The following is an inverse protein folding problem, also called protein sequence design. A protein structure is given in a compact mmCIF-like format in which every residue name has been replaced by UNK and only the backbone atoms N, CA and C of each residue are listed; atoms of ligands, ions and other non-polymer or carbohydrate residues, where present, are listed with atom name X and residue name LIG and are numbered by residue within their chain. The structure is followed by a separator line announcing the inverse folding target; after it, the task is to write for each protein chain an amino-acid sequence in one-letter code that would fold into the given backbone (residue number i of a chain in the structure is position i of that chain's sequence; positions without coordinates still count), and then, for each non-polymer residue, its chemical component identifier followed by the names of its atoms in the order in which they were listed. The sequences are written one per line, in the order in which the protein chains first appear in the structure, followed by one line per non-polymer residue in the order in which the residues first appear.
data_IF_727671786589
#
_entry.id   IF_727671786589
#
_cell.length_a   1.000
_cell.length_b   1.000
_cell.length_c   1.000
_cell.angle_alpha   90.00
_cell.angle_beta   90.00
_cell.angle_gamma   90.00
#
_symmetry.space_group_name_H-M   'P 1'
#
loop_
_entity.id
_entity.type
_entity.pdbx_description
1 polymer ?
#
# COMPACT_ATOMS: atom_id res chain seq x y z
N UNK A 1 -2.86 -1.34 5.83
CA UNK A 1 -2.66 -2.25 6.87
C UNK A 1 -3.40 -2.02 8.09
N UNK A 2 -4.16 -2.16 8.97
CA UNK A 2 -4.03 -2.41 10.07
C UNK A 2 -3.25 -2.76 11.06
N UNK A 3 -2.91 -1.75 12.35
CA UNK A 3 -2.19 -1.81 13.71
C UNK A 3 -2.54 -3.18 14.45
N UNK A 4 -3.79 -4.16 14.08
CA UNK A 4 -4.16 -5.08 14.77
C UNK A 4 -3.58 -6.31 14.58
N UNK A 5 -2.64 -6.47 13.19
CA UNK A 5 -1.91 -7.74 13.09
C UNK A 5 -1.03 -7.78 13.44
N UNK A 6 -0.30 -7.19 14.04
CA UNK A 6 1.40 -6.38 14.20
C UNK A 6 1.70 -7.88 15.37
N UNK A 7 2.59 -8.57 15.36
CA UNK A 7 3.00 -10.10 16.14
C UNK A 7 2.81 -9.56 17.50
N UNK A 8 2.77 -10.38 18.80
CA UNK A 8 3.19 -9.44 20.22
C UNK A 8 4.14 -9.48 20.57
N UNK A 9 5.38 -9.61 20.05
CA UNK A 9 6.50 -8.93 20.24
C UNK A 9 6.96 -8.11 19.91
N UNK A 10 6.39 -6.74 18.95
CA UNK A 10 6.95 -5.87 18.59
C UNK A 10 7.56 -5.14 19.65
N UNK A 11 9.15 -4.77 18.95
CA UNK A 11 9.85 -3.96 19.75
C UNK A 11 9.38 -2.21 19.58
N UNK A 12 9.38 -1.17 20.70
CA UNK A 12 8.96 -0.05 20.68
C UNK A 12 9.53 0.68 18.94
N UNK A 13 10.50 0.91 18.85
CA UNK A 13 10.74 1.22 17.78
C UNK A 13 10.11 0.66 16.31
N UNK A 14 10.03 -0.60 16.11
CA UNK A 14 9.13 -1.35 15.49
C UNK A 14 8.13 -0.67 14.83
N UNK A 15 7.22 -0.38 16.24
CA UNK A 15 6.30 0.20 16.43
C UNK A 15 5.80 1.53 15.57
N UNK A 16 6.75 2.19 16.26
CA UNK A 16 6.93 4.00 16.01
C UNK A 16 7.15 4.09 14.56
N UNK A 17 8.26 3.11 13.51
CA UNK A 17 8.50 3.02 12.84
C UNK A 17 7.44 3.38 11.79
N UNK A 18 6.86 2.24 12.02
CA UNK A 18 5.56 1.73 10.99
C UNK A 18 4.46 2.31 11.38
N UNK A 19 4.58 3.02 12.33
CA UNK A 19 3.19 4.25 12.47
C UNK A 19 3.72 5.18 11.76
N UNK A 20 4.84 6.12 11.95
CA UNK A 20 5.04 7.10 11.03
C UNK A 20 5.25 6.83 9.37
N UNK A 21 5.38 5.48 8.72
CA UNK A 21 5.02 5.47 7.65
C UNK A 21 3.66 4.80 7.43
N UNK A 22 2.92 4.66 8.23
CA UNK A 22 1.32 4.92 7.85
C UNK A 22 0.78 6.09 8.22
N UNK A 23 1.50 7.27 8.56
CA UNK A 23 1.38 8.27 8.58
C UNK A 23 1.37 8.37 6.93
N UNK A 24 2.73 9.26 6.43
CA UNK A 24 2.80 8.84 5.29
C UNK A 24 2.28 8.46 4.35
N UNK A 25 1.75 7.11 4.42
CA UNK A 25 0.66 6.82 3.22
C UNK A 25 -0.87 7.36 3.76
N UNK A 26 -1.36 7.62 4.82
CA UNK A 26 -2.78 8.00 4.97
C UNK A 26 -2.25 9.62 4.45
N UNK A 27 -1.74 10.43 4.35
CA UNK A 27 -1.39 11.72 4.13
C UNK A 27 -2.12 12.42 3.38
N UNK A 28 -2.29 12.01 2.27
CA UNK A 28 -3.11 11.81 0.94
C UNK A 28 -4.55 12.08 1.55
N UNK A 29 -5.11 11.26 2.25
CA UNK A 29 -6.75 10.91 2.32
C UNK A 29 -7.62 12.11 3.44
N UNK A 30 -6.82 12.08 4.60
CA UNK A 30 -6.68 12.61 5.62
C UNK A 30 -6.16 14.28 6.24
N UNK A 31 -5.08 14.33 5.72
CA UNK A 31 -4.17 15.74 5.63
C UNK A 31 -3.77 16.19 7.02
N UNK A 32 -4.23 15.17 7.91
CA UNK A 32 -3.84 15.31 9.71
C UNK A 32 -2.29 14.85 10.02
N UNK A 33 -1.95 15.67 10.43
CA UNK A 33 -0.43 15.75 11.31
C UNK A 33 -0.45 15.38 12.77
N UNK A 34 -0.12 14.66 13.15
CA UNK A 34 0.21 14.38 14.71
C UNK A 34 0.71 16.17 15.16
N UNK A 35 0.71 16.28 17.05
CA UNK A 35 1.13 17.21 17.09
C UNK A 35 2.44 17.81 16.86
N UNK A 36 3.34 16.47 17.49
CA UNK A 36 4.64 16.17 17.63
C UNK A 36 5.33 16.27 16.06
N UNK A 37 4.32 16.41 14.91
CA UNK A 37 4.94 16.42 13.57
C UNK A 37 5.19 17.68 12.99
N UNK A 38 4.18 18.61 13.63
CA UNK A 38 3.26 19.86 12.94
C UNK A 38 4.78 20.56 12.55
N UNK A 39 5.56 20.81 13.25
CA UNK A 39 6.91 21.76 12.13
C UNK A 39 7.36 20.70 11.29
N UNK A 40 7.10 19.43 10.96
CA UNK A 40 7.73 18.73 9.86
C UNK A 40 6.59 18.69 9.24
N UNK A 41 5.69 19.65 8.83
CA UNK A 41 4.43 19.52 7.82
C UNK A 41 5.13 18.99 6.41
N UNK A 42 5.75 20.33 6.21
CA UNK A 42 6.35 20.68 4.69
C UNK A 42 7.46 19.49 4.24
N UNK A 43 8.21 18.83 5.31
CA UNK A 43 8.92 18.13 4.69
C UNK A 43 8.20 16.30 4.57
N UNK A 44 7.58 16.36 5.33
CA UNK A 44 6.13 15.29 5.36
C UNK A 44 5.80 14.74 3.93
N UNK A 45 5.00 16.29 3.33
CA UNK A 45 4.65 16.52 2.25
C UNK A 45 5.20 16.22 1.25
N UNK A 46 6.84 16.85 0.88
CA UNK A 46 7.89 16.13 0.59
C UNK A 46 8.45 14.70 0.43
N UNK A 47 8.57 14.23 1.66
CA UNK A 47 8.58 12.51 1.50
C UNK A 47 7.85 11.57 0.58
N UNK A 48 6.18 12.32 1.15
CA UNK A 48 5.28 11.50 0.27
C UNK A 48 5.18 11.80 -0.88
N UNK A 49 5.89 12.62 -1.59
CA UNK A 49 5.70 13.11 -2.98
C UNK A 49 7.03 12.41 -3.80
N UNK A 50 8.27 12.15 -3.29
CA UNK A 50 9.10 11.39 -3.50
C UNK A 50 8.25 9.85 -3.43
N UNK A 51 8.06 9.80 -2.54
CA UNK A 51 7.84 8.36 -2.57
C UNK A 51 7.09 7.68 -3.38
N UNK A 52 5.90 8.42 -4.10
CA UNK A 52 5.03 8.26 -4.82
C UNK A 52 5.78 8.30 -6.38
N UNK A 53 6.55 9.01 -6.23
CA UNK A 53 7.45 9.10 -7.61
C UNK A 53 8.32 7.95 -7.74
N UNK A 54 9.00 7.35 -6.86
CA UNK A 54 9.81 6.06 -6.67
C UNK A 54 8.43 4.79 -7.22
N UNK A 55 7.28 5.02 -6.36
CA UNK A 55 6.80 3.97 -6.56
C UNK A 55 5.79 4.21 -8.13
N UNK A 56 5.47 5.31 -8.70
CA UNK A 56 5.29 5.46 -10.14
C UNK A 56 6.55 5.07 -10.79
N UNK A 57 7.76 5.34 -10.98
CA UNK A 57 8.94 4.84 -11.69
C UNK A 57 9.24 3.71 -11.65
N UNK A 58 8.72 2.70 -10.22
CA UNK A 58 8.99 1.32 -10.36
C UNK A 58 7.99 0.84 -11.07
N UNK A 59 6.63 1.22 -11.09
CA UNK A 59 5.95 0.27 -11.79
C UNK A 59 6.16 0.67 -12.84
N UNK A 60 6.26 1.56 -13.93
CA UNK A 60 7.20 1.53 -15.13
C UNK A 60 8.11 0.78 -15.55
N UNK A 61 9.07 0.93 -14.75
CA UNK A 61 9.95 -0.27 -15.25
C UNK A 61 9.52 -1.76 -15.11
N UNK A 62 8.57 -1.79 -14.01
CA UNK A 62 7.90 -3.37 -13.99
C UNK A 62 7.39 -3.79 -15.31
N UNK A 63 6.77 -2.69 -16.43
CA UNK A 63 6.26 -2.73 -17.40
C UNK A 63 7.03 -2.72 -18.37
N UNK A 64 8.22 -2.04 -18.35
CA UNK A 64 8.87 -2.10 -19.58
C UNK A 64 9.95 -3.52 -19.37
N UNK A 65 10.10 -4.04 -18.43
CA UNK A 65 10.30 -5.50 -18.42
C UNK A 65 9.66 -6.32 -18.90
N UNK A 66 8.36 -6.80 -18.44
CA UNK A 66 7.41 -7.13 -19.47
C UNK A 66 7.32 -6.67 -20.61
N UNK A 67 7.16 -5.68 -21.47
CA UNK A 67 7.71 -5.29 -22.64
C UNK A 67 8.80 -5.90 -23.61
N UNK A 68 10.07 -5.53 -22.63
CA UNK A 68 11.23 -6.05 -23.21
C UNK A 68 11.29 -7.59 -23.04
N UNK A 69 10.41 -8.64 -22.37
CA UNK A 69 10.65 -9.83 -22.38
C UNK A 69 12.25 -10.06 -21.62
N UNK A 70 12.24 -11.44 -22.30
CA UNK A 70 13.75 -11.79 -21.91
C UNK A 70 15.00 -11.22 -22.47
N UNK A 71 15.07 -10.50 -22.87
CA UNK A 71 16.17 -9.92 -23.65
C UNK A 71 15.89 -8.56 -22.77
N UNK A 72 15.58 -8.46 -21.47
CA UNK A 72 16.04 -7.02 -20.68
C UNK A 72 17.00 -7.08 -19.64
N UNK A 73 18.36 -6.75 -20.27
CA UNK A 73 19.35 -6.33 -19.29
C UNK A 73 19.79 -5.32 -18.23
N UNK A 74 20.08 -5.05 -17.17
CA UNK A 74 19.69 -4.12 -16.38
C UNK A 74 20.36 -2.68 -16.69
N UNK A 75 21.41 -2.54 -17.56
CA UNK A 75 21.43 -1.61 -17.84
C UNK A 75 20.96 -0.65 -18.91
N UNK A 76 19.46 -1.38 -19.54
CA UNK A 76 18.59 -1.36 -20.64
C UNK A 76 17.35 -0.40 -19.61
N UNK A 77 16.92 -1.04 -18.14
CA UNK A 77 16.32 -0.73 -17.56
C UNK A 77 17.10 0.85 -16.56
N UNK A 78 18.48 0.89 -16.81
CA UNK A 78 18.94 2.04 -16.04
C UNK A 78 18.69 3.14 -17.00
N UNK A 79 19.13 2.98 -18.21
CA UNK A 79 19.13 3.52 -19.33
C UNK A 79 17.48 4.73 -19.40
N UNK A 80 16.51 3.44 -19.52
CA UNK A 80 15.13 3.90 -19.46
C UNK A 80 14.82 4.60 -17.85
N UNK A 81 15.16 4.40 -16.77
CA UNK A 81 14.79 4.69 -15.41
C UNK A 81 15.14 6.43 -15.77
N UNK A 82 16.79 6.40 -16.20
CA UNK A 82 17.28 8.28 -16.01
C UNK A 82 16.15 9.22 -17.15
N UNK A 83 15.99 8.61 -18.50
CA UNK A 83 14.66 8.92 -18.91
C UNK A 83 13.44 9.33 -18.41
N UNK A 84 13.18 8.75 -18.04
CA UNK A 84 11.50 8.53 -17.35
C UNK A 84 11.81 9.74 -16.22
N UNK A 85 12.62 9.54 -15.35
CA UNK A 85 12.86 10.78 -14.39
C UNK A 85 12.72 11.96 -15.05
N UNK A 86 13.53 12.21 -16.58
CA UNK A 86 13.12 13.63 -17.07
C UNK A 86 12.21 14.17 -17.33
N UNK A 87 11.47 12.68 -18.12
CA UNK A 87 9.97 12.66 -18.43
C UNK A 87 9.12 13.40 -17.33
N UNK A 88 9.08 12.59 -16.34
CA UNK A 88 8.51 12.60 -14.61
C UNK A 88 8.52 13.64 -14.17
N UNK A 89 9.17 14.52 -14.48
CA UNK A 89 10.06 15.41 -14.24
C UNK A 89 9.38 17.23 -14.86
N UNK A 90 9.00 17.07 -16.26
CA UNK A 90 8.58 18.13 -16.80
C UNK A 90 7.64 18.10 -16.69
N UNK A 91 7.02 19.31 -16.81
CA UNK A 91 5.65 19.85 -16.69
C UNK A 91 5.03 19.59 -17.84
N UNK A 92 5.19 19.57 -18.68
CA UNK A 92 4.91 19.26 -20.34
C UNK A 92 4.55 18.00 -20.84
N UNK A 93 5.14 17.00 -20.20
CA UNK A 93 4.91 15.45 -20.41
C UNK A 93 3.45 14.79 -20.27
N UNK A 94 2.58 14.61 -21.21
CA UNK A 94 2.03 14.03 -21.24
C UNK A 94 2.16 11.84 -21.19
N UNK A 95 0.91 11.27 -20.34
CA UNK A 95 1.32 9.88 -20.63
C UNK A 95 1.54 8.99 -21.85
N UNK A 96 1.48 9.77 -22.93
CA UNK A 96 1.44 9.42 -24.24
C UNK A 96 3.27 9.43 -24.70
N UNK A 97 3.95 10.46 -24.02
CA UNK A 97 5.04 11.09 -24.13
C UNK A 97 5.73 9.53 -23.15
N UNK A 98 5.49 9.16 -21.98
CA UNK A 98 5.86 7.48 -21.34
C UNK A 98 5.72 6.70 -22.28
N UNK A 99 4.44 6.61 -23.01
CA UNK A 99 4.41 5.37 -23.57
C UNK A 99 4.73 5.37 -24.26
N UNK A 100 5.32 6.10 -25.54
CA UNK A 100 6.61 6.15 -26.90
C UNK A 100 7.59 6.16 -26.00
N UNK A 101 7.79 6.33 -25.18
CA UNK A 101 9.81 6.08 -24.60
C UNK A 101 9.49 4.41 -24.77
N UNK A 102 8.78 4.43 -23.51
CA UNK A 102 8.40 2.91 -23.31
C UNK A 102 8.74 2.25 -24.40
N UNK A 103 7.66 2.51 -25.37
CA UNK A 103 7.55 1.04 -26.78
C UNK A 103 8.75 1.67 -27.59
N UNK A 104 9.24 2.50 -27.90
CA UNK A 104 10.41 3.10 -28.67
C UNK A 104 11.46 2.14 -28.12
N UNK A 105 12.06 2.35 -26.60
CA UNK A 105 12.98 1.33 -25.98
C UNK A 105 12.94 0.01 -26.43
N UNK A 106 11.75 -0.60 -25.68
CA UNK A 106 11.82 -1.58 -26.21
C UNK A 106 11.91 -2.43 -26.77
N UNK A 107 11.26 -1.71 -28.25
CA UNK A 107 10.97 -2.22 -29.48
C UNK A 107 12.58 -2.49 -30.30
N UNK A 108 13.08 -1.19 -29.56
CA UNK A 108 15.03 -1.46 -29.95
C UNK A 108 15.82 -2.59 -29.37
N UNK A 109 15.33 -3.06 -28.02
CA UNK A 109 15.63 -3.92 -27.77
C UNK A 109 15.74 -5.58 -27.95
N UNK A 110 14.46 -5.26 -28.40
CA UNK A 110 12.94 -6.80 -29.11
C UNK A 110 14.35 -6.92 -30.52
N UNK A 111 14.51 -5.87 -31.05
CA UNK A 111 14.89 -5.91 -31.99
C UNK A 111 13.60 -6.11 -33.49
N UNK A 112 11.99 -5.63 -32.59
CA UNK A 112 11.10 -5.61 -33.43
C UNK A 112 10.38 -4.44 -33.01
N UNK A 113 9.77 -3.99 -34.31
CA UNK A 113 8.71 -2.56 -33.24
C UNK A 113 7.45 -3.24 -33.03
N UNK A 114 7.19 -2.68 -32.51
CA UNK A 114 5.39 -2.81 -31.53
C UNK A 114 4.44 -2.35 -32.78
N UNK A 115 3.49 -3.22 -32.90
CA UNK A 115 2.88 -3.19 -33.87
C UNK A 115 1.73 -1.87 -32.66
N UNK A 116 0.43 -1.23 -33.61
CA UNK A 116 0.15 -0.94 -33.32
C UNK A 116 -1.01 -1.34 -32.09
N UNK A 117 -1.87 -2.49 -32.34
CA UNK A 117 -2.29 -2.61 -30.95
C UNK A 117 -1.60 -3.43 -29.95
N UNK A 118 -0.05 -3.61 -29.57
CA UNK A 118 1.10 -3.84 -28.85
C UNK A 118 1.26 -2.57 -28.27
N UNK A 119 1.25 -1.85 -29.15
CA UNK A 119 0.99 -0.55 -28.35
C UNK A 119 0.00 0.30 -27.71
N UNK A 120 -1.09 0.22 -28.03
CA UNK A 120 -2.39 0.21 -27.16
C UNK A 120 -2.62 -0.73 -26.06
N UNK A 121 -2.22 -1.68 -26.54
CA UNK A 121 -2.01 -2.39 -24.98
C UNK A 121 -1.20 -1.81 -23.65
N UNK A 122 0.66 -1.99 -24.46
CA UNK A 122 1.33 -1.18 -23.32
C UNK A 122 0.54 0.24 -22.58
N UNK A 123 -0.23 0.69 -23.72
CA UNK A 123 -0.54 2.12 -23.19
C UNK A 123 -1.78 1.84 -22.11
N UNK A 124 -2.94 1.08 -22.45
CA UNK A 124 -3.55 0.62 -21.60
C UNK A 124 -2.94 -0.07 -20.41
N UNK A 125 -2.24 -0.74 -20.35
CA UNK A 125 -1.47 -1.33 -18.75
C UNK A 125 -0.46 0.06 -18.35
N UNK A 126 0.11 0.91 -18.89
CA UNK A 126 0.35 1.70 -17.72
C UNK A 126 -0.65 2.45 -17.01
N UNK A 127 -1.97 2.73 -17.94
CA UNK A 127 -3.12 3.79 -17.53
C UNK A 127 -3.77 2.91 -16.14
N UNK A 128 -3.45 1.89 -16.67
CA UNK A 128 -4.27 0.80 -15.49
C UNK A 128 -3.60 0.50 -14.13
N UNK A 129 -2.18 0.56 -14.69
CA UNK A 129 -1.25 0.43 -13.43
C UNK A 129 -1.04 1.09 -12.98
N UNK A 130 -1.12 2.76 -13.34
CA UNK A 130 -0.78 3.66 -12.39
C UNK A 130 -2.38 4.21 -11.36
N UNK A 131 -3.61 3.61 -12.30
CA UNK A 131 -4.93 3.84 -11.37
C UNK A 131 -4.53 3.66 -9.50
N UNK A 132 -4.87 4.41 -8.49
CA UNK A 132 -4.75 4.23 -7.49
C UNK A 132 -5.39 2.89 -6.58
N UNK A 133 -6.48 2.34 -7.85
CA UNK A 133 -7.33 0.56 -7.40
C UNK A 133 -6.65 0.00 -7.88
N UNK A 134 -5.12 -0.01 -8.74
CA UNK A 134 -4.77 -0.89 -8.95
C UNK A 134 -3.94 -2.12 -8.51
N UNK A 135 -4.10 -3.28 -7.83
CA UNK A 135 -3.43 -4.01 -7.26
C UNK A 135 -2.07 -3.83 -7.24
N UNK A 136 -1.98 -3.63 -8.21
CA UNK A 136 -0.05 -4.13 -8.88
C UNK A 136 0.44 -2.65 -8.51
N UNK A 137 0.12 -1.35 -8.26
CA UNK A 137 -0.01 -0.22 -7.81
C UNK A 137 0.53 -0.62 -6.15
N UNK A 138 -0.64 -0.95 -5.60
CA UNK A 138 -0.88 -1.08 -4.00
C UNK A 138 0.36 -2.16 -3.92
N UNK A 139 0.09 -3.22 -4.51
CA UNK A 139 1.57 -3.49 -4.24
C UNK A 139 2.88 -3.42 -4.35
N UNK A 140 3.34 -2.98 -5.31
CA UNK A 140 4.94 -2.24 -5.44
C UNK A 140 4.64 -1.36 -4.30
N UNK A 141 3.95 -0.49 -3.83
CA UNK A 141 3.48 0.87 -2.73
C UNK A 141 4.06 -0.08 -1.72
N UNK A 142 3.21 -1.30 -1.52
CA UNK A 142 3.42 -1.57 -0.07
C UNK A 142 5.01 -2.10 -0.18
N UNK A 143 6.04 -2.95 -1.03
CA UNK A 143 6.59 -3.42 -0.82
C UNK A 143 7.76 -2.04 -1.03
N UNK A 144 8.02 -1.30 -1.47
CA UNK A 144 9.01 -0.03 -1.11
C UNK A 144 8.71 0.45 0.35
N UNK A 145 7.46 0.85 0.43
CA UNK A 145 7.23 0.77 2.47
C UNK A 145 8.29 -0.28 2.85
N UNK A 146 7.82 -1.84 2.70
CA UNK A 146 8.39 -2.76 3.61
C UNK A 146 9.98 -2.37 3.28
N UNK A 147 10.71 -2.07 2.36
CA UNK A 147 11.81 -2.07 2.10
C UNK A 147 12.65 -0.08 3.39
N UNK A 148 11.48 0.93 3.19
CA UNK A 148 11.66 1.58 3.59
C UNK A 148 11.84 0.88 5.46
N UNK A 149 10.72 0.70 6.21
CA UNK A 149 11.00 0.27 7.24
C UNK A 149 12.03 -0.73 7.66
N UNK A 150 12.32 -1.60 6.94
CA UNK A 150 13.49 -2.77 7.29
C UNK A 150 14.82 -1.29 7.24
N UNK A 151 14.98 -0.66 6.20
CA UNK A 151 16.31 0.55 6.62
C UNK A 151 16.28 1.14 7.89
N UNK A 152 14.99 1.82 8.33
CA UNK A 152 14.69 2.53 9.35
C UNK A 152 15.04 1.80 10.61
N UNK A 153 14.96 0.01 10.52
CA UNK A 153 15.40 -0.80 11.62
C UNK A 153 16.59 -1.13 11.84
N UNK A 154 17.56 -1.15 10.40
CA UNK A 154 18.42 -1.99 10.13
C UNK A 154 19.77 -1.38 9.83
N UNK A 155 19.53 0.50 9.36
CA UNK A 155 20.55 0.85 8.46
C UNK A 155 20.45 0.74 6.70
N UNK A 156 20.30 -0.73 6.65
CA UNK A 156 20.50 -1.57 5.89
C UNK A 156 19.00 -1.91 4.98
N UNK A 157 19.06 -1.68 3.30
CA UNK A 157 18.06 -2.08 2.47
C UNK A 157 18.17 -3.95 2.15
N UNK A 158 17.13 -4.47 2.34
CA UNK A 158 17.26 -5.56 2.06
C UNK A 158 17.40 -5.61 0.74
N UNK A 159 18.67 -5.88 0.22
CA UNK A 159 19.15 -6.42 -1.30
C UNK A 159 18.29 -7.66 -2.12
N UNK A 160 18.59 -8.94 -0.84
CA UNK A 160 17.59 -10.35 -1.09
C UNK A 160 16.39 -10.21 -1.56
N UNK A 161 15.48 -8.96 -1.43
CA UNK A 161 14.28 -9.20 -1.40
C UNK A 161 13.64 -7.98 -1.94
N UNK A 162 14.66 -7.34 -2.33
CA UNK A 162 14.46 -6.17 -3.56
C UNK A 162 14.99 -7.12 -4.76
N UNK A 163 15.63 -7.76 -5.00
CA UNK A 163 16.26 -8.45 -6.17
C UNK A 163 15.52 -9.69 -6.33
N UNK A 164 14.55 -10.40 -5.44
CA UNK A 164 13.62 -11.33 -5.46
C UNK A 164 12.10 -10.09 -6.79
N UNK A 165 12.29 -9.06 -5.79
CA UNK A 165 11.05 -8.05 -6.40
C UNK A 165 11.37 -7.53 -7.69
N UNK A 166 12.20 -7.55 -8.25
CA UNK A 166 13.08 -6.84 -9.86
C UNK A 166 13.37 -5.16 -9.47
N UNK A 167 13.84 -4.95 -8.41
CA UNK A 167 13.91 -3.50 -7.47
C UNK A 167 14.75 -2.94 -7.48
N UNK A 168 15.99 -3.71 -7.77
CA UNK A 168 17.81 -3.30 -7.76
C UNK A 168 17.71 -1.91 -8.27
N UNK A 169 17.65 -1.37 -9.15
CA UNK A 169 17.62 -0.13 -9.32
C UNK A 169 16.87 0.81 -9.08
N UNK A 170 16.27 0.90 -8.28
CA UNK A 170 14.88 1.97 -7.20
C UNK A 170 16.45 1.38 -5.88
N UNK A 171 17.23 0.67 -5.94
CA UNK A 171 17.98 1.02 -4.48
C UNK A 171 18.29 2.41 -4.20
N UNK A 172 18.81 2.92 -5.12
CA UNK A 172 19.78 4.50 -4.61
C UNK A 172 18.82 5.54 -3.84
N UNK A 173 17.51 5.72 -4.94
CA UNK A 173 16.35 6.32 -4.77
C UNK A 173 15.82 6.17 -3.34
N UNK A 174 15.38 4.77 -3.13
CA UNK A 174 14.96 4.35 -2.01
C UNK A 174 15.98 4.55 -0.31
N UNK A 175 17.22 4.20 -1.06
CA UNK A 175 17.89 4.41 -0.01
C UNK A 175 18.08 6.06 0.31
N UNK A 176 18.39 7.04 -0.77
CA UNK A 176 18.21 8.39 -0.16
C UNK A 176 16.81 8.72 0.37
N UNK A 177 16.08 8.56 0.27
CA UNK A 177 14.62 8.48 0.78
C UNK A 177 14.40 8.33 2.19
N UNK A 178 15.02 6.64 2.40
CA UNK A 178 14.94 6.38 3.65
C UNK A 178 16.24 6.84 5.15
N UNK A 179 16.95 7.89 4.14
CA UNK A 179 17.80 8.18 5.02
C UNK A 179 17.32 9.41 5.46
N UNK A 180 16.63 10.16 4.69
CA UNK A 180 15.87 11.69 4.60
C UNK A 180 15.29 11.38 6.14
N UNK A 181 13.98 10.36 5.61
CA UNK A 181 12.99 10.26 6.47
C UNK A 181 13.66 9.47 8.05
N UNK A 182 14.60 8.73 8.08
CA UNK A 182 15.32 8.82 9.23
C UNK A 182 15.57 9.48 10.38
N UNK A 183 16.39 10.45 9.55
CA UNK A 183 16.66 11.91 10.01
C UNK A 183 15.76 12.52 10.72
N UNK A 184 14.90 12.81 9.99
CA UNK A 184 13.35 13.65 10.91
C UNK A 184 12.79 12.74 11.62
N UNK A 185 11.90 10.98 11.67
CA UNK A 185 11.83 10.59 12.24
C UNK A 185 12.63 9.81 13.91
N UNK A 186 14.18 9.90 13.51
CA UNK A 186 14.98 9.64 14.88
C UNK A 186 14.69 10.89 15.58
N UNK A 187 15.03 11.99 14.75
CA UNK A 187 15.23 13.23 15.89
C UNK A 187 13.80 13.71 16.98
N UNK A 188 12.82 13.28 15.97
CA UNK A 188 11.41 13.38 15.90
C UNK A 188 11.27 12.21 17.65
N UNK A 189 11.27 11.31 17.26
CA UNK A 189 11.57 10.01 18.67
C UNK A 189 12.69 10.53 19.84
N UNK A 190 13.75 11.05 19.66
CA UNK A 190 14.59 11.59 20.59
C UNK A 190 14.20 12.97 21.53
N UNK A 191 13.11 13.43 20.79
CA UNK A 191 12.13 14.75 21.65
C UNK A 191 10.84 14.06 22.30
N UNK A 192 10.49 13.32 21.93
CA UNK A 192 9.06 13.05 22.05
C UNK A 192 8.87 11.72 22.94
N UNK A 193 10.33 11.00 22.81
CA UNK A 193 10.35 9.45 23.65
C UNK A 193 9.91 9.10 24.53
N UNK A 194 9.31 9.98 25.51
CA UNK A 194 8.66 9.22 26.85
C UNK A 194 7.14 9.63 26.68
N UNK A 195 7.09 10.47 26.11
CA UNK A 195 5.35 10.76 25.36
C UNK A 195 4.80 9.62 24.79
N UNK A 196 5.61 9.08 23.57
CA UNK A 196 5.66 7.81 22.75
C UNK A 196 5.51 6.29 23.57
N UNK A 197 6.48 6.60 24.84
CA UNK A 197 6.68 5.36 25.86
C UNK A 197 5.20 4.92 26.05
N UNK A 198 4.88 6.19 26.80
CA UNK A 198 3.39 6.38 27.86
C UNK A 198 2.33 5.74 27.16
N UNK A 199 2.13 6.06 25.89
CA UNK A 199 1.47 5.56 24.35
C UNK A 199 0.99 4.40 24.35
N UNK A 200 2.73 3.89 24.13
CA UNK A 200 2.95 2.31 23.89
C UNK A 200 2.45 1.77 25.16
N UNK A 201 2.71 1.80 26.56
CA UNK A 201 2.66 0.81 27.92
C UNK A 201 1.39 1.47 27.60
N UNK A 202 0.45 2.02 27.93
CA UNK A 202 -1.24 2.11 27.96
C UNK A 202 -1.67 1.52 26.92
N UNK A 203 -1.36 1.08 25.78
CA UNK A 203 -2.26 0.44 24.42
C UNK A 203 -1.95 -1.09 24.55
N UNK A 204 -0.81 -1.12 25.32
CA UNK A 204 -0.15 -2.98 25.70
C UNK A 204 -1.05 -3.45 26.81
N UNK A 205 -1.19 -2.59 27.47
CA UNK A 205 -2.16 -2.67 28.87
C UNK A 205 -3.45 -3.34 28.48
N UNK A 206 -3.86 -2.15 28.04
CA UNK A 206 -5.13 -2.30 26.84
C UNK A 206 -5.87 -3.34 26.24
N UNK A 207 -4.49 -3.78 25.59
CA UNK A 207 -5.06 -5.72 24.48
C UNK A 207 -4.50 -6.33 25.80
N UNK A 208 -3.77 -6.45 26.52
CA UNK A 208 -3.14 -7.15 27.41
C UNK A 208 -4.68 -7.60 28.24
N UNK A 209 -5.64 -6.78 28.98
CA UNK A 209 -7.04 -6.58 29.56
C UNK A 209 -7.80 -7.10 28.33
N UNK A 210 -8.14 -6.58 27.49
CA UNK A 210 -8.89 -7.50 26.64
C UNK A 210 -8.86 -8.55 26.21
N UNK A 211 -7.58 -9.00 26.22
CA UNK A 211 -7.08 -10.78 25.74
C UNK A 211 -8.06 -11.26 27.25
N UNK A 212 -7.59 -10.81 28.55
CA UNK A 212 -7.85 -11.56 29.89
C UNK A 212 -9.51 -11.45 30.04
N UNK A 213 -9.63 -10.62 29.33
CA UNK A 213 -11.54 -10.67 29.47
C UNK A 213 -12.44 -11.63 27.89
N UNK A 214 -11.51 -11.71 26.71
CA UNK A 214 -11.84 -12.59 25.82
C UNK A 214 -12.04 -14.16 26.83
N UNK A 215 -10.40 -14.05 27.27
CA UNK A 215 -10.54 -15.73 27.87
C UNK A 215 -11.05 -15.98 29.16
N UNK A 216 -11.37 -14.91 30.32
CA UNK A 216 -12.42 -15.49 31.50
C UNK A 216 -13.62 -15.49 30.46
N UNK A 217 -14.12 -14.76 29.26
CA UNK A 217 -15.77 -15.42 28.68
C UNK A 217 -15.41 -16.59 28.69
N UNK A 218 -14.45 -17.08 27.54
CA UNK A 218 -14.36 -18.23 27.04
C UNK A 218 -14.63 -19.74 27.98
N UNK A 219 -13.52 -19.04 28.74
CA UNK A 219 -13.62 -19.85 29.94
C UNK A 219 -14.93 -20.46 31.13
N UNK A 220 -15.26 -19.13 31.42
CA UNK A 220 -17.36 -19.27 31.83
C UNK A 220 -18.15 -19.57 30.84
N UNK A 221 -18.08 -19.44 29.62
CA UNK A 221 -18.72 -20.18 28.67
C UNK A 221 -18.65 -21.56 28.66
N UNK A 222 -17.39 -22.65 28.87
CA UNK A 222 -17.36 -23.91 28.76
C UNK A 222 -17.34 -24.68 30.11
N UNK A 223 -17.42 -23.47 31.24
CA UNK A 223 -18.39 -23.85 32.39
C UNK A 223 -19.36 -24.05 32.66
N UNK A 224 -20.48 -23.22 31.77
CA UNK A 224 -21.70 -23.14 31.82
C UNK A 224 -22.09 -24.23 30.62
N UNK A 225 -21.31 -24.85 29.81
CA UNK A 225 -21.47 -26.12 29.29
C UNK A 225 -21.40 -27.34 29.79
N UNK A 226 -20.35 -27.46 30.83
CA UNK A 226 -19.92 -28.78 31.95
C UNK A 226 -20.60 -28.92 32.95
N UNK A 227 -21.57 -27.46 33.50
CA UNK A 227 -22.88 -27.96 34.34
C UNK A 227 -24.23 -27.89 33.63
N UNK A 228 -24.27 -27.70 32.38
CA UNK A 228 -25.68 -27.94 31.95
C UNK A 228 -25.39 -30.09 31.28
N UNK A 229 -24.39 -30.35 31.26
CA UNK A 229 -23.99 -31.66 31.26
C UNK A 229 -24.03 -32.43 32.11
N UNK A 230 -23.89 -31.81 33.44
CA UNK A 230 -23.75 -32.53 34.62
C UNK A 230 -25.38 -31.93 35.13
N UNK A 231 -26.44 -31.50 34.79
CA UNK A 231 -27.75 -31.21 35.08
C UNK A 231 -28.99 -32.16 34.26
N UNK A 232 -28.39 -32.68 33.19
CA UNK A 232 -28.86 -33.69 32.20
C UNK A 232 -28.92 -35.03 32.79
N UNK A 233 -27.86 -35.56 33.02
CA UNK A 233 -27.15 -36.72 33.84
C UNK A 233 -28.09 -37.15 35.35
N UNK A 234 -28.59 -35.88 35.34
CA UNK A 234 -29.97 -36.41 37.09
C UNK A 234 -30.63 -36.27 37.01
N UNK A 235 -31.36 -36.63 35.99
CA UNK A 235 -32.95 -37.75 36.00
C UNK A 235 -33.19 -38.31 34.59
N UNK A 236 -33.14 -39.76 34.64
CA UNK A 236 -33.51 -40.66 34.22
C UNK A 236 -32.99 -41.81 34.87
N UNK A 237 -33.75 -42.11 36.21
CA UNK A 237 -34.19 -43.26 37.01
C UNK A 237 -35.00 -44.20 36.66
N UNK A 238 -35.17 -45.11 36.02
CA UNK A 238 -35.92 -46.59 35.88
C UNK A 238 -36.70 -46.42 34.65
N UNK A 239 -36.72 -47.41 33.97
CA UNK A 239 -37.35 -48.93 33.95
C UNK A 239 -36.33 -49.70 32.95
N UNK A 240 -36.13 -51.14 33.21
CA UNK A 240 -36.05 -52.53 32.38
C UNK A 240 -36.14 -52.25 30.45
N UNK A 241 -35.06 -53.20 30.51
CA UNK A 241 -34.83 -54.54 29.90
C UNK A 241 -35.39 -55.17 29.26
N UNK A 242 -34.11 -55.70 28.45
CA UNK A 242 -33.93 -56.95 27.40
C UNK A 242 -34.16 -57.19 25.97
N UNK A 243 -33.64 -57.01 24.53
CA UNK A 243 -32.94 -58.49 24.30
C UNK A 243 -32.66 -58.01 22.94
N UNK A 244 -31.15 -58.79 22.65
CA UNK A 244 -31.21 -59.49 21.50
C UNK A 244 -30.91 -58.61 19.72
N UNK A 245 -29.60 -58.98 19.33
CA UNK A 245 -29.04 -59.38 18.04
C UNK A 245 -29.24 -58.46 17.07
N UNK A 246 -28.02 -58.35 15.70
CA UNK A 246 -28.03 -57.32 14.94
C UNK A 246 -28.07 -57.97 13.51
N UNK A 247 -27.66 -57.57 12.45
CA UNK A 247 -26.86 -56.74 11.80
C UNK A 247 -27.59 -55.80 10.70
N UNK A 248 -26.75 -54.57 10.03
CA UNK A 248 -26.18 -54.30 8.81
C UNK A 248 -26.50 -53.43 8.14
N UNK A 249 -26.41 -52.62 7.32
CA UNK A 249 -26.88 -52.20 5.53
C UNK A 249 -26.49 -50.55 6.03
N UNK A 250 -25.86 -49.96 4.95
CA UNK A 250 -25.80 -48.51 4.71
C UNK A 250 -26.52 -48.69 3.82
N UNK A 251 -26.79 -47.30 2.99
CA UNK A 251 -26.59 -46.56 1.91
C UNK A 251 -26.44 -45.18 2.37
N UNK A 252 -25.15 -44.40 1.74
CA UNK A 252 -25.40 -43.83 0.28
C UNK A 252 -26.65 -42.70 0.25
N UNK A 253 -26.13 -41.48 -0.31
CA UNK A 253 -27.04 -40.71 -1.50
C UNK A 253 -26.54 -39.15 -0.66
N UNK A 254 -26.68 -38.02 -1.83
CA UNK A 254 -26.13 -37.48 -2.37
C UNK A 254 -26.37 -35.97 -3.06
N UNK A 255 -25.32 -35.24 -3.23
CA UNK A 255 -26.16 -34.18 -4.23
C UNK A 255 -27.26 -32.94 -4.05
N UNK A 256 -27.08 -31.74 -3.98
CA UNK A 256 -27.70 -30.89 -5.23
C UNK A 256 -27.68 -29.46 -4.45
N UNK A 257 -26.28 -28.14 -4.80
CA UNK A 257 -26.65 -27.49 -5.68
C UNK A 257 -27.60 -26.65 -5.78
N UNK A 258 -27.34 -25.20 -6.31
CA UNK A 258 -27.95 -24.02 -6.95
C UNK A 258 -27.61 -22.94 -5.43
N UNK A 259 -26.99 -21.54 -5.59
CA UNK A 259 -27.20 -20.82 -6.99
C UNK A 259 -28.57 -20.26 -7.18
N UNK A 260 -29.00 -19.41 -6.98
CA UNK A 260 -29.70 -17.60 -7.70
C UNK A 260 -29.14 -16.14 -6.91
N UNK A 261 -28.56 -15.78 -7.39
CA UNK A 261 -28.72 -14.16 -7.97
C UNK A 261 -29.83 -13.47 -7.64
N UNK A 262 -29.05 -11.75 -7.09
CA UNK A 262 -29.96 -10.76 -7.18
C UNK A 262 -28.94 -9.42 -7.07
N UNK A 263 -28.84 -8.28 -7.53
CA UNK A 263 -28.77 -8.13 -8.66
C UNK A 263 -28.61 -7.07 -8.40
N UNK A 264 -27.78 -5.72 -9.26
CA UNK A 264 -27.17 -4.26 -9.96
C UNK A 264 -28.04 -3.51 -9.19
N UNK A 265 -27.68 -2.59 -8.77
CA UNK A 265 -28.40 -1.18 -8.43
C UNK A 265 -27.05 -0.16 -8.77
N UNK A 266 -27.15 0.42 -9.74
CA UNK A 266 -26.13 1.99 -9.54
C UNK A 266 -26.98 3.04 -9.39
N UNK A 267 -26.29 4.01 -8.59
CA UNK A 267 -26.71 5.26 -8.68
C UNK A 267 -25.33 6.42 -8.90
N UNK A 268 -25.69 7.09 -10.12
CA UNK A 268 -25.00 8.41 -10.50
C UNK A 268 -25.69 9.21 -9.94
N UNK A 269 -24.72 9.81 -8.83
CA UNK A 269 -24.88 11.94 -9.23
C UNK A 269 -23.76 12.54 -9.48
N UNK A 270 -24.38 12.93 -10.40
CA UNK A 270 -23.37 14.50 -11.01
C UNK A 270 -23.88 15.50 -10.52
N UNK A 271 -23.10 16.31 -9.45
CA UNK A 271 -23.39 17.87 -10.11
C UNK A 271 -22.42 18.82 -9.98
N UNK A 272 -22.84 19.14 -11.32
CA UNK A 272 -22.21 20.61 -11.83
C UNK A 272 -22.32 21.69 -11.11
N UNK A 273 -21.58 22.42 -10.25
CA UNK A 273 -21.78 23.85 -9.95
C UNK A 273 -20.74 24.67 -10.87
N UNK A 274 -20.95 25.41 -11.58
CA UNK A 274 -20.43 26.38 -12.28
C UNK A 274 -20.39 27.95 -11.85
N UNK A 275 -19.19 28.17 -11.67
CA UNK A 275 -18.97 29.58 -11.22
C UNK A 275 -18.10 30.29 -12.21
N UNK A 276 -18.42 30.93 -13.25
CA UNK A 276 -18.14 32.09 -14.06
C UNK A 276 -18.23 33.22 -12.85
N UNK A 277 -16.55 34.15 -13.01
CA UNK A 277 -16.29 35.55 -12.39
C UNK A 277 -15.74 35.70 -13.95
N UNK A 278 -15.96 36.66 -14.72
CA UNK A 278 -15.15 37.46 -14.95
C UNK A 278 -14.84 39.22 -14.80
N UNK A 279 -13.88 39.73 -14.95
CA UNK A 279 -13.67 41.28 -14.69
C UNK A 279 -11.98 41.43 -14.27
N UNK A 280 -11.08 41.83 -15.22
CA UNK A 280 -11.42 42.86 -16.12
C UNK A 280 -11.22 43.90 -15.23
N UNK A 281 -9.53 44.53 -15.51
CA UNK A 281 -9.29 45.59 -15.82
C UNK A 281 -7.68 46.14 -15.85
N UNK A 282 -7.22 46.10 -16.90
CA UNK A 282 -6.98 47.35 -17.49
C UNK A 282 -6.16 48.12 -16.77
N UNK A 283 -5.18 48.90 -17.73
CA UNK A 283 -4.55 50.01 -17.17
C UNK A 283 -2.57 50.27 -16.20
N UNK A 284 -1.99 50.27 -17.29
CA UNK A 284 -1.24 51.27 -17.80
C UNK A 284 0.32 51.39 -18.04
N UNK A 285 0.74 51.31 -18.75
CA UNK A 285 1.28 51.98 -20.34
C UNK A 285 2.29 52.73 -19.36
N UNK A 286 4.03 52.96 -19.40
CA UNK A 286 4.71 53.80 -20.66
C UNK A 286 6.23 53.37 -20.72
N UNK A 287 6.63 53.65 -21.43
CA UNK A 287 8.29 53.64 -21.74
C UNK A 287 9.51 53.78 -21.30
N UNK A 288 10.57 52.91 -21.28
CA UNK A 288 12.03 53.36 -22.36
C UNK A 288 12.71 52.54 -23.14
N UNK A 289 12.85 52.52 -23.92
CA UNK A 289 13.83 52.11 -25.21
C UNK A 289 15.34 52.35 -24.57
N UNK A 290 16.20 51.64 -24.95
CA UNK A 290 17.60 51.64 -25.49
C UNK A 290 18.63 50.35 -24.66
N UNK A 291 19.47 50.20 -24.83
CA UNK A 291 20.85 50.02 -24.98
C UNK A 291 21.25 48.26 -25.81
N UNK A 292 21.41 48.21 -27.06
CA UNK A 292 22.67 47.98 -27.56
C UNK A 292 23.28 46.93 -27.29
N UNK A 293 24.29 46.29 -27.74
CA UNK A 293 25.61 45.59 -28.64
C UNK A 293 26.23 45.06 -27.24
N UNK A 294 26.34 43.39 -26.98
CA UNK A 294 27.43 42.63 -28.01
C UNK A 294 26.66 40.93 -28.20
#
# INVERSE_FOLDING_TARGET
MSLQNQPANSSFNSVFYAGFLKLLLTYNQNRIIPETFRLDKSRIVTFYNEWQDITILSCLLLIFRQACSSKCTSENVLNLKQRLYVLLTSQSTSLKHINLEITNMAGQIRKKEFSTKEIDLISGLVEKTLSPDSKLYVMIQTRISTYIVHFLNNDELPKELMYRHNMNEMEPEISTLSGKIKGVVELNLQTYSEYYKTIFLELKQQKTNSLIKTLNNAKNENNSLTKIQNQVSSSNGNKTSINNAPPSSSPSLSLSSEVTKMKLQVSHNSDIVVHNVSNNSQNNSHDSKSNSQI
#
